data_IF_258700376688
#
_entry.id   IF_258700376688
#
_cell.length_a   1.000
_cell.length_b   1.000
_cell.length_c   1.000
_cell.angle_alpha   90.00
_cell.angle_beta   90.00
_cell.angle_gamma   90.00
#
_symmetry.space_group_name_H-M   'P 1'
#
loop_
_entity.id
_entity.type
_entity.pdbx_description
1 polymer ?
#
# COMPACT_ATOMS: atom_id res chain seq x y z
N UNK A 1 23.57 -18.16 3.64
CA UNK A 1 22.41 -16.92 3.72
C UNK A 1 22.36 -16.21 2.20
N UNK A 2 21.63 -15.80 1.27
CA UNK A 2 22.01 -15.13 -0.11
C UNK A 2 22.68 -13.51 0.77
N UNK A 3 23.41 -13.03 -0.52
CA UNK A 3 23.67 -11.82 -0.06
C UNK A 3 23.90 -11.09 -1.46
N UNK A 4 23.05 -9.76 -1.66
CA UNK A 4 22.81 -8.71 -2.94
C UNK A 4 24.23 -7.59 -2.96
N UNK A 5 25.07 -8.10 -3.95
CA UNK A 5 26.14 -6.94 -4.41
C UNK A 5 25.40 -5.98 -5.35
N UNK A 6 25.42 -4.58 -4.90
CA UNK A 6 25.02 -3.62 -5.52
C UNK A 6 26.37 -3.05 -6.17
N UNK A 7 26.43 -2.84 -7.61
CA UNK A 7 27.84 -1.78 -8.11
C UNK A 7 26.67 -0.88 -8.63
N UNK A 8 26.92 0.60 -8.00
CA UNK A 8 26.25 1.62 -8.07
C UNK A 8 27.10 2.37 -9.32
N UNK A 9 26.22 3.49 -9.82
CA UNK A 9 27.06 4.76 -10.27
C UNK A 9 26.36 4.13 -11.99
N UNK A 10 26.00 4.01 -12.07
CA UNK A 10 25.13 3.29 -13.62
C UNK A 10 23.27 4.10 -13.35
N UNK A 11 23.10 4.71 -14.38
CA UNK A 11 22.26 5.44 -14.62
C UNK A 11 20.95 4.31 -15.06
N UNK A 12 20.12 4.27 -14.39
CA UNK A 12 18.67 3.75 -14.97
C UNK A 12 17.98 4.37 -16.56
N UNK A 13 17.83 3.14 -17.23
CA UNK A 13 17.42 3.66 -18.78
C UNK A 13 16.48 2.31 -19.04
N UNK A 14 14.86 3.12 -19.45
CA UNK A 14 14.43 2.27 -20.14
C UNK A 14 12.83 2.46 -19.34
N UNK A 15 12.06 1.42 -20.00
CA UNK A 15 10.43 1.26 -19.00
C UNK A 15 10.63 0.52 -17.99
N UNK A 16 9.66 0.88 -17.08
CA UNK A 16 9.18 -0.30 -16.35
C UNK A 16 7.17 0.09 -16.31
N UNK A 17 6.74 -1.88 -16.15
CA UNK A 17 5.48 -1.81 -15.97
C UNK A 17 5.65 -2.14 -14.76
N UNK A 18 3.98 -1.89 -13.94
CA UNK A 18 3.76 -1.74 -12.52
C UNK A 18 2.90 -3.22 -12.62
N UNK A 19 2.79 -3.74 -11.41
CA UNK A 19 1.82 -4.33 -10.84
C UNK A 19 0.68 -4.20 -10.68
N UNK A 20 -0.67 -4.23 -10.14
CA UNK A 20 -1.86 -3.74 -9.41
C UNK A 20 -2.02 -3.78 -8.02
N UNK A 21 -2.22 -2.83 -7.54
CA UNK A 21 -2.14 -2.50 -6.55
C UNK A 21 -2.70 -3.37 -5.32
N UNK A 22 -1.47 -4.17 -4.33
CA UNK A 22 -2.00 -5.09 -3.25
C UNK A 22 -3.42 -4.83 -3.23
N UNK A 23 -3.04 -3.65 -2.21
CA UNK A 23 -3.83 -2.52 -0.96
C UNK A 23 -5.92 -2.82 -1.50
N UNK A 24 -5.31 -2.23 -2.85
CA UNK A 24 -7.10 -2.09 -3.32
C UNK A 24 -7.54 -3.53 -3.96
N UNK A 25 -6.73 -4.41 -4.53
CA UNK A 25 -6.89 -5.85 -4.73
C UNK A 25 -7.76 -6.68 -3.56
N UNK A 26 -6.95 -7.00 -2.48
CA UNK A 26 -6.73 -7.21 -1.23
C UNK A 26 -8.78 -6.57 -0.97
N UNK A 27 -8.71 -5.05 -1.18
CA UNK A 27 -10.16 -4.76 -0.81
C UNK A 27 -11.09 -4.88 -1.22
N UNK A 28 -10.82 -5.28 -2.98
CA UNK A 28 -11.67 -5.90 -4.07
C UNK A 28 -11.79 -7.74 -3.97
N UNK A 29 -10.78 -8.33 -3.25
CA UNK A 29 -11.13 -9.33 -2.48
C UNK A 29 -12.09 -9.85 -1.48
N UNK A 30 -12.36 -8.73 -0.86
CA UNK A 30 -13.24 -8.59 0.37
C UNK A 30 -14.77 -8.22 -0.39
N UNK A 31 -14.48 -6.67 -1.10
CA UNK A 31 -15.64 -6.58 -1.33
C UNK A 31 -16.49 -7.77 -2.46
N UNK A 32 -15.76 -8.81 -3.14
CA UNK A 32 -16.73 -9.62 -3.88
C UNK A 32 -17.37 -10.39 -3.26
N UNK A 33 -16.68 -11.04 -1.41
CA UNK A 33 -17.88 -11.74 -0.24
C UNK A 33 -19.30 -11.08 -0.36
N UNK A 34 -19.31 -9.70 -0.87
CA UNK A 34 -20.84 -8.94 -0.39
C UNK A 34 -21.12 -9.60 -2.12
N UNK A 35 -21.12 -9.54 -2.86
CA UNK A 35 -22.05 -9.86 -4.37
C UNK A 35 -22.85 -10.90 -4.32
N UNK A 36 -23.86 -10.75 -3.77
CA UNK A 36 -24.89 -12.04 -4.10
C UNK A 36 -25.55 -12.58 -5.42
N UNK A 37 -24.77 -11.95 -6.57
CA UNK A 37 -25.15 -12.32 -8.06
C UNK A 37 -23.79 -12.48 -8.31
N UNK A 38 -23.72 -13.29 -9.26
CA UNK A 38 -22.53 -13.31 -10.64
C UNK A 38 -20.97 -13.59 -10.31
N UNK A 39 -20.36 -13.27 -10.80
CA UNK A 39 -18.67 -13.75 -10.96
C UNK A 39 -17.79 -12.34 -11.09
N UNK A 40 -17.56 -11.83 -9.22
CA UNK A 40 -16.80 -10.61 -9.99
C UNK A 40 -15.36 -11.31 -10.42
N UNK A 41 -15.15 -10.41 -11.38
CA UNK A 41 -13.42 -10.58 -12.21
C UNK A 41 -13.00 -9.41 -11.95
N UNK A 42 -11.24 -9.38 -12.08
CA UNK A 42 -10.64 -8.42 -11.30
C UNK A 42 -9.37 -9.00 -12.23
N UNK A 43 -8.67 -8.14 -13.14
CA UNK A 43 -7.60 -8.17 -13.79
C UNK A 43 -6.23 -7.49 -12.95
N UNK A 44 -5.28 -7.65 -13.56
CA UNK A 44 -4.19 -7.46 -13.71
C UNK A 44 -3.67 -7.73 -11.74
N UNK A 45 -3.75 -8.70 -11.47
CA UNK A 45 -3.19 -9.06 -10.13
C UNK A 45 -2.23 -9.83 -10.21
N UNK A 46 -1.49 -9.31 -8.71
CA UNK A 46 -0.01 -9.40 -8.22
C UNK A 46 0.03 -11.05 -7.96
N UNK A 47 0.73 -12.16 -7.91
CA UNK A 47 0.51 -13.67 -7.41
C UNK A 47 1.68 -13.07 -6.26
N UNK A 48 0.94 -12.54 -4.89
CA UNK A 48 1.33 -12.91 -3.76
C UNK A 48 0.98 -13.36 -2.98
N UNK A 49 1.94 -13.72 -1.64
CA UNK A 49 1.00 -14.60 -0.48
C UNK A 49 -0.11 -13.74 0.25
N UNK A 50 0.31 -12.55 0.31
CA UNK A 50 -1.54 -11.84 1.00
C UNK A 50 -2.77 -11.77 -0.25
N UNK A 51 -2.83 -12.04 -1.64
CA UNK A 51 -3.47 -12.01 -2.78
C UNK A 51 -4.20 -13.88 -2.22
N UNK A 52 -3.16 -14.37 -2.39
CA UNK A 52 -3.36 -16.02 -1.62
C UNK A 52 -3.82 -16.23 -0.22
N UNK A 53 -3.82 -15.45 0.79
CA UNK A 53 -4.26 -15.88 1.92
C UNK A 53 -6.12 -15.25 1.78
N UNK A 54 -6.30 -14.75 1.03
CA UNK A 54 -7.45 -13.66 0.86
C UNK A 54 -8.58 -14.95 -0.11
N UNK A 55 -7.48 -15.49 -1.17
CA UNK A 55 -8.62 -16.45 -2.30
C UNK A 55 -8.60 -17.81 -0.69
N UNK A 56 -7.80 -18.30 -0.09
CA UNK A 56 -8.20 -19.11 0.75
C UNK A 56 -9.33 -19.08 1.84
N UNK A 57 -9.10 -17.89 2.06
CA UNK A 57 -10.28 -17.02 3.07
C UNK A 57 -11.58 -17.67 2.91
N UNK A 58 -11.76 -16.70 0.89
CA UNK A 58 -12.88 -16.40 0.04
C UNK A 58 -13.25 -18.56 0.06
N UNK A 59 -12.57 -18.96 0.25
CA UNK A 59 -12.80 -20.54 -0.22
C UNK A 59 -13.38 -21.40 1.09
N UNK A 60 -12.52 -20.55 2.13
CA UNK A 60 -13.16 -21.27 3.23
C UNK A 60 -14.68 -20.55 4.16
N UNK A 61 -14.87 -19.48 3.28
CA UNK A 61 -16.34 -18.96 3.17
C UNK A 61 -17.52 -20.16 2.73
N UNK A 62 -16.86 -20.91 1.83
CA UNK A 62 -17.37 -21.69 0.28
C UNK A 62 -18.04 -21.00 -0.87
N UNK A 63 -17.41 -19.34 -0.96
CA UNK A 63 -16.90 -19.31 -2.15
C UNK A 63 -16.39 -19.78 -3.08
N UNK A 64 -16.46 -19.64 -4.65
CA UNK A 64 -15.57 -20.67 -5.51
C UNK A 64 -14.86 -19.02 -5.82
N UNK A 65 -13.19 -19.68 -6.09
CA UNK A 65 -12.27 -18.62 -6.72
C UNK A 65 -11.40 -19.59 -7.37
N UNK A 66 -11.20 -18.80 -8.70
CA UNK A 66 -10.11 -19.01 -9.94
C UNK A 66 -9.21 -18.20 -9.72
N UNK A 67 -7.77 -18.08 -9.80
CA UNK A 67 -7.20 -17.51 -10.08
C UNK A 67 -5.78 -18.35 -11.13
N UNK A 68 -5.97 -17.28 -12.63
CA UNK A 68 -5.03 -17.68 -14.01
C UNK A 68 -4.05 -17.06 -13.23
N UNK A 69 -2.68 -16.98 -12.26
CA UNK A 69 -1.97 -16.64 -12.28
C UNK A 69 -0.88 -15.96 -13.73
N UNK A 70 -1.26 -16.90 -14.91
CA UNK A 70 0.13 -16.27 -16.47
C UNK A 70 -1.30 -15.33 -16.62
N UNK A 71 -2.19 -15.07 -16.73
CA UNK A 71 -3.16 -13.76 -17.27
C UNK A 71 -3.07 -13.00 -16.07
N UNK A 72 -2.82 -12.90 -14.95
CA UNK A 72 -3.43 -12.32 -13.77
C UNK A 72 -4.28 -12.36 -13.45
N UNK A 73 -5.22 -12.45 -13.76
CA UNK A 73 -7.28 -12.75 -13.76
C UNK A 73 -7.52 -13.44 -12.57
N UNK A 74 -8.03 -12.92 -11.60
CA UNK A 74 -8.54 -13.56 -10.30
C UNK A 74 -10.45 -13.11 -10.83
N UNK A 75 -11.25 -14.90 -10.64
CA UNK A 75 -12.54 -14.56 -10.57
C UNK A 75 -12.83 -15.27 -9.15
N UNK A 76 -14.34 -14.66 -8.60
CA UNK A 76 -14.64 -14.58 -7.22
C UNK A 76 -16.13 -14.85 -7.40
N UNK A 77 -16.44 -15.47 -6.95
CA UNK A 77 -18.31 -16.03 -6.82
C UNK A 77 -18.50 -16.50 -5.56
N UNK A 78 -19.23 -14.99 -4.52
CA UNK A 78 -19.80 -15.25 -3.67
C UNK A 78 -21.28 -15.97 -3.46
N UNK A 79 -21.99 -16.17 -4.86
CA UNK A 79 -23.35 -16.23 -4.43
C UNK A 79 -23.98 -17.34 -3.72
N UNK A 80 -23.47 -18.64 -3.57
CA UNK A 80 -23.49 -19.55 -2.93
C UNK A 80 -23.69 -18.96 -1.11
N UNK A 81 -24.52 -19.65 -0.52
CA UNK A 81 -24.68 -19.91 0.99
C UNK A 81 -23.21 -20.05 1.02
N UNK A 82 -22.38 -18.87 2.39
CA UNK A 82 -21.56 -18.76 2.92
C UNK A 82 -21.49 -18.69 4.06
N UNK A 83 -20.36 -19.92 4.52
CA UNK A 83 -20.39 -20.26 6.03
C UNK A 83 -19.18 -19.04 6.89
N UNK A 84 -19.62 -18.72 7.90
CA UNK A 84 -18.55 -17.56 8.78
C UNK A 84 -17.24 -18.33 8.83
N UNK A 85 -16.06 -17.87 9.33
CA UNK A 85 -15.01 -18.54 9.75
C UNK A 85 -14.89 -17.76 10.40
N UNK A 86 -13.66 -17.96 11.09
CA UNK A 86 -12.44 -16.60 12.26
C UNK A 86 -11.57 -16.03 11.50
N UNK A 87 -11.71 -14.98 11.63
CA UNK A 87 -10.64 -14.14 10.95
C UNK A 87 -9.65 -13.48 11.53
N UNK A 88 -8.38 -13.38 11.14
CA UNK A 88 -7.04 -12.82 11.89
C UNK A 88 -6.54 -12.21 10.74
N UNK A 89 -5.41 -11.93 11.25
CA UNK A 89 -4.04 -11.10 10.18
C UNK A 89 -5.01 -10.55 9.45
N UNK A 90 -4.64 -10.84 8.24
CA UNK A 90 -4.89 -10.40 6.81
C UNK A 90 -6.45 -10.22 6.35
N UNK A 91 -6.98 -11.50 6.82
CA UNK A 91 -8.62 -11.48 6.84
C UNK A 91 -9.69 -10.70 7.44
N UNK A 92 -8.79 -9.89 8.24
CA UNK A 92 -9.57 -8.97 9.07
C UNK A 92 -10.18 -7.76 8.13
N UNK A 93 -9.62 -7.46 7.43
CA UNK A 93 -10.07 -6.46 6.24
C UNK A 93 -11.53 -6.97 5.74
N UNK A 94 -11.97 -8.23 5.64
CA UNK A 94 -13.30 -9.07 5.18
C UNK A 94 -14.02 -8.56 6.20
N UNK A 95 -13.90 -8.34 7.26
CA UNK A 95 -15.05 -8.15 8.64
C UNK A 95 -16.11 -7.65 8.79
N UNK A 96 -16.28 -6.86 7.71
CA UNK A 96 -17.57 -6.32 7.36
C UNK A 96 -18.59 -7.03 6.33
N UNK A 97 -17.46 -7.35 5.31
CA UNK A 97 -18.40 -8.25 4.38
C UNK A 97 -18.99 -9.69 4.76
N UNK A 98 -18.13 -10.04 5.72
CA UNK A 98 -18.47 -11.54 6.47
C UNK A 98 -19.48 -10.91 7.31
N UNK A 99 -19.83 -9.70 8.14
CA UNK A 99 -20.78 -9.85 9.06
C UNK A 99 -21.93 -9.43 7.93
N UNK A 100 -21.41 -8.39 6.67
CA UNK A 100 -22.96 -8.18 6.25
C UNK A 100 -24.03 -9.28 5.57
N UNK A 101 -22.91 -10.05 4.93
CA UNK A 101 -23.44 -11.42 4.56
C UNK A 101 -23.76 -12.40 5.50
N UNK A 102 -22.81 -13.03 6.87
CA UNK A 102 -23.45 -14.18 7.28
C UNK A 102 -23.94 -13.49 8.98
N UNK A 103 -24.19 -11.99 9.02
CA UNK A 103 -25.15 -11.86 10.39
C UNK A 103 -23.89 -12.13 11.36
N UNK A 104 -22.85 -12.53 11.14
CA UNK A 104 -22.13 -12.77 12.41
C UNK A 104 -20.43 -13.08 11.78
N UNK A 105 -19.81 -12.56 12.48
CA UNK A 105 -17.89 -12.56 12.44
C UNK A 105 -17.26 -12.97 14.12
N UNK A 106 -16.59 -13.89 13.70
CA UNK A 106 -15.32 -14.02 14.57
C UNK A 106 -14.56 -13.34 14.69
N UNK A 107 -13.32 -12.47 15.08
CA UNK A 107 -12.25 -12.04 15.18
C UNK A 107 -11.07 -12.41 16.58
N UNK A 108 -10.63 -13.22 16.46
CA UNK A 108 -9.40 -14.31 16.64
C UNK A 108 -8.05 -13.21 16.32
N UNK A 109 -7.63 -12.80 18.22
CA UNK A 109 -6.76 -12.37 18.10
C UNK A 109 -5.62 -13.45 18.63
N UNK A 110 -4.03 -13.66 17.71
CA UNK A 110 -3.36 -14.22 17.66
C UNK A 110 -1.95 -14.09 18.42
N UNK A 111 -2.15 -12.47 18.94
CA UNK A 111 -1.01 -12.16 19.74
C UNK A 111 0.58 -12.16 19.25
N UNK A 112 0.31 -12.55 17.16
CA UNK A 112 1.15 -12.42 17.04
C UNK A 112 1.80 -11.14 16.42
N UNK A 113 1.27 -9.82 16.48
CA UNK A 113 1.30 -8.38 15.73
C UNK A 113 0.71 -7.88 17.15
N UNK A 114 1.20 -6.88 17.56
CA UNK A 114 0.37 -5.63 18.19
C UNK A 114 -0.58 -4.76 17.09
N UNK A 115 0.07 -4.62 16.06
CA UNK A 115 -0.67 -3.81 14.97
C UNK A 115 -1.76 -4.72 14.73
N UNK A 116 -2.20 -6.01 14.90
CA UNK A 116 -3.50 -6.80 14.41
C UNK A 116 -4.32 -6.76 15.39
N UNK A 117 -3.89 -6.69 16.39
CA UNK A 117 -4.60 -6.48 17.92
C UNK A 117 -5.57 -5.41 17.98
N UNK A 118 -4.40 -4.18 17.72
CA UNK A 118 -4.97 -3.05 17.65
C UNK A 118 -6.43 -3.02 16.75
N UNK A 119 -6.02 -3.57 15.99
CA UNK A 119 -6.92 -3.48 14.31
C UNK A 119 -7.96 -4.06 14.71
N UNK A 120 -8.06 -5.51 15.40
CA UNK A 120 -9.47 -5.96 15.86
C UNK A 120 -10.16 -5.04 17.23
N UNK A 121 -9.41 -4.01 17.99
CA UNK A 121 -10.33 -3.05 18.81
C UNK A 121 -10.59 -2.30 17.97
N UNK A 122 -10.24 -1.61 17.24
CA UNK A 122 -10.80 -0.55 15.98
C UNK A 122 -12.20 -1.27 15.05
N UNK A 123 -12.11 -2.33 15.26
CA UNK A 123 -13.12 -3.01 13.92
C UNK A 123 -14.43 -3.55 15.47
N UNK A 124 -14.00 -3.88 16.34
CA UNK A 124 -15.25 -4.06 17.20
C UNK A 124 -15.63 -2.64 17.57
N UNK A 125 -14.90 -1.47 17.88
CA UNK A 125 -15.47 -0.18 18.22
C UNK A 125 -16.70 -0.01 17.14
N UNK A 126 -15.59 0.60 15.67
CA UNK A 126 -16.67 0.69 15.20
C UNK A 126 -17.97 -0.02 14.24
N UNK A 127 -17.87 -1.24 14.25
CA UNK A 127 -19.13 -2.46 13.92
C UNK A 127 -20.26 -1.67 15.51
N UNK A 128 -19.57 -1.90 16.37
CA UNK A 128 -20.59 -1.74 18.13
C UNK A 128 -21.19 -0.35 17.44
N UNK A 129 -20.52 0.58 17.22
CA UNK A 129 -21.40 1.98 17.02
C UNK A 129 -22.29 2.05 15.78
N UNK A 130 -22.29 1.16 14.84
CA UNK A 130 -23.51 0.80 13.83
C UNK A 130 -24.29 -0.17 14.62
N UNK A 131 -23.84 -0.66 15.31
CA UNK A 131 -25.19 -1.57 16.37
C UNK A 131 -25.27 -2.87 16.47
N UNK A 132 -23.94 -3.28 15.82
CA UNK A 132 -23.54 -5.09 16.35
C UNK A 132 -23.47 -5.06 17.55
N UNK A 133 -23.44 -6.54 17.95
CA UNK A 133 -23.39 -7.22 19.31
C UNK A 133 -22.14 -7.52 19.80
N UNK A 134 -21.51 -7.49 20.71
CA UNK A 134 -20.41 -7.93 20.42
C UNK A 134 -20.33 -8.55 22.06
N UNK A 135 -19.89 -9.64 21.86
CA UNK A 135 -19.05 -10.51 23.11
C UNK A 135 -17.51 -11.38 22.70
N UNK A 136 -16.90 -10.61 24.40
CA UNK A 136 -15.96 -11.22 23.93
C UNK A 136 -15.69 -12.59 24.71
N UNK A 137 -14.60 -13.36 24.18
CA UNK A 137 -14.25 -14.81 24.30
C UNK A 137 -13.10 -14.75 24.62
N UNK A 138 -12.35 -15.90 25.34
CA UNK A 138 -10.81 -16.45 25.25
C UNK A 138 -10.11 -16.34 24.08
N UNK A 139 -10.69 -16.48 22.92
CA UNK A 139 -9.62 -16.29 21.74
C UNK A 139 -9.74 -14.39 21.08
N UNK A 140 -10.79 -14.20 21.65
CA UNK A 140 -10.88 -12.45 20.36
C UNK A 140 -12.56 -12.34 21.13
N UNK A 141 -13.35 -11.67 19.87
CA UNK A 141 -14.42 -11.29 19.26
C UNK A 141 -15.26 -11.87 18.54
N UNK A 142 -16.37 -12.01 19.59
CA UNK A 142 -17.75 -12.49 18.55
C UNK A 142 -18.68 -11.70 18.41
N UNK A 143 -19.17 -11.41 16.70
CA UNK A 143 -19.46 -10.00 16.49
C UNK A 143 -20.97 -10.53 15.75
N UNK A 144 -22.21 -9.97 16.08
CA UNK A 144 -23.10 -10.45 15.63
C UNK A 144 -24.15 -9.43 15.04
N UNK A 145 -24.46 -8.81 13.84
CA UNK A 145 -25.84 -8.24 13.73
C UNK A 145 -26.86 -8.78 12.65
N UNK A 146 -27.88 -8.63 13.12
CA UNK A 146 -29.09 -8.73 12.06
C UNK A 146 -29.02 -7.85 11.13
N UNK A 147 -28.89 -6.50 11.51
CA UNK A 147 -28.63 -5.55 10.43
C UNK A 147 -28.04 -4.73 11.02
N UNK A 148 -26.83 -3.83 10.33
CA UNK A 148 -26.05 -2.76 10.95
C UNK A 148 -26.85 -1.59 10.66
N UNK A 149 -26.71 -0.36 11.54
CA UNK A 149 -27.50 1.05 11.35
C UNK A 149 -26.48 1.78 10.80
N UNK A 150 -26.99 2.42 9.79
CA UNK A 150 -26.36 3.90 9.24
C UNK A 150 -26.03 4.94 10.57
N UNK A 151 -25.00 5.35 10.41
CA UNK A 151 -24.75 6.36 11.80
C UNK A 151 -23.50 7.26 11.16
N UNK A 152 -22.98 8.37 12.23
CA UNK A 152 -21.97 9.56 11.81
C UNK A 152 -20.77 8.56 12.58
N UNK A 153 -19.63 9.03 11.96
CA UNK A 153 -18.75 7.97 12.47
C UNK A 153 -17.34 8.96 11.72
N UNK A 154 -16.59 9.00 13.13
CA UNK A 154 -14.92 9.65 12.95
C UNK A 154 -13.90 8.99 12.45
N UNK A 155 -12.95 9.27 11.28
CA UNK A 155 -12.26 8.19 11.36
C UNK A 155 -10.98 8.58 11.80
N UNK A 156 -10.99 9.46 12.12
CA UNK A 156 -9.41 10.73 12.82
C UNK A 156 -8.65 9.50 13.64
N UNK A 157 -7.19 8.93 13.00
CA UNK A 157 -6.44 7.98 13.47
C UNK A 157 -6.63 6.56 13.24
N UNK A 158 -7.67 6.27 12.27
CA UNK A 158 -8.27 4.91 11.72
C UNK A 158 -7.41 4.27 11.01
N UNK A 159 -6.96 2.80 11.22
CA UNK A 159 -6.40 2.17 9.92
C UNK A 159 -7.15 2.37 8.85
N UNK A 160 -6.06 1.91 7.89
CA UNK A 160 -6.78 1.99 6.52
C UNK A 160 -7.74 0.43 6.55
N UNK A 161 -7.30 -0.71 6.86
CA UNK A 161 -8.00 -1.73 6.84
C UNK A 161 -9.32 -1.37 7.77
N UNK A 162 -9.47 -1.18 8.71
CA UNK A 162 -10.42 0.03 9.36
C UNK A 162 -11.45 0.51 8.30
N UNK A 163 -10.78 1.22 7.86
CA UNK A 163 -11.65 2.45 7.40
C UNK A 163 -12.62 1.21 6.32
N UNK A 164 -11.70 0.43 5.43
CA UNK A 164 -12.10 -0.54 4.19
C UNK A 164 -13.33 -1.29 4.40
N UNK A 165 -12.84 -2.21 5.83
CA UNK A 165 -13.82 -2.60 6.03
C UNK A 165 -15.63 -2.57 6.57
N UNK A 166 -14.95 -0.99 7.45
CA UNK A 166 -16.60 -0.52 7.48
C UNK A 166 -17.17 0.18 6.57
N UNK A 167 -16.49 0.44 5.29
CA UNK A 167 -17.02 1.03 4.37
C UNK A 167 -18.30 -0.34 3.13
N UNK A 168 -17.50 -1.26 3.07
CA UNK A 168 -18.00 -2.47 2.69
C UNK A 168 -19.19 -2.82 4.05
N UNK A 169 -18.92 -2.70 5.19
CA UNK A 169 -20.66 -3.14 6.38
C UNK A 169 -21.09 -1.89 6.06
N UNK A 170 -21.11 -0.54 5.44
CA UNK A 170 -21.85 -0.12 5.80
C UNK A 170 -22.72 0.00 3.91
N UNK A 171 -22.24 -0.60 3.53
CA UNK A 171 -23.39 -0.70 2.11
C UNK A 171 -24.93 -1.67 2.56
N UNK A 172 -24.43 -2.48 3.28
CA UNK A 172 -25.53 -3.43 3.61
C UNK A 172 -26.72 -3.20 4.97
N UNK A 173 -26.16 -1.53 5.07
CA UNK A 173 -26.38 -1.17 6.62
C UNK A 173 -28.23 -0.68 6.70
N UNK A 174 -28.96 -0.47 7.22
CA UNK A 174 -29.84 0.28 7.13
C UNK A 174 -29.75 1.50 7.51
N UNK A 175 -30.21 2.49 6.59
CA UNK A 175 -30.35 3.90 6.83
C UNK A 175 -28.79 4.20 5.73
N UNK A 176 -28.37 5.88 6.39
CA UNK A 176 -27.16 6.07 5.93
C UNK A 176 -26.39 6.33 6.80
N UNK A 177 -25.13 5.80 6.74
CA UNK A 177 -23.71 6.20 7.46
C UNK A 177 -22.84 7.32 6.24
N UNK A 178 -22.61 8.07 7.59
CA UNK A 178 -21.40 9.21 7.55
C UNK A 178 -20.24 9.26 7.53
N UNK A 179 -18.97 9.04 6.99
CA UNK A 179 -17.74 8.39 7.37
C UNK A 179 -17.64 10.15 7.66
N UNK A 180 -16.41 10.61 8.47
CA UNK A 180 -15.60 12.13 8.45
C UNK A 180 -14.12 11.30 8.17
N UNK A 181 -13.72 12.45 7.74
CA UNK A 181 -12.00 12.73 8.16
C UNK A 181 -11.44 10.79 7.84
N UNK A 182 -12.16 10.69 6.82
CA UNK A 182 -11.57 9.41 5.97
C UNK A 182 -9.48 9.50 5.31
N UNK A 183 -8.76 8.67 5.49
CA UNK A 183 -7.76 8.51 5.44
C UNK A 183 -7.53 8.80 3.92
N UNK A 184 -6.58 9.69 3.40
CA UNK A 184 -6.14 9.62 2.02
C UNK A 184 -5.65 8.61 1.14
N UNK A 185 -6.04 7.95 0.50
CA UNK A 185 -5.64 6.82 0.25
C UNK A 185 -6.71 6.19 -0.99
N UNK A 186 -5.43 5.77 -1.92
CA UNK A 186 -6.07 5.03 -3.31
C UNK A 186 -7.05 4.06 -3.20
N UNK A 187 -6.70 3.43 -2.22
CA UNK A 187 -7.74 1.84 -2.01
C UNK A 187 -9.33 2.32 -1.56
N UNK A 188 -8.98 3.59 -0.79
CA UNK A 188 -10.42 4.19 -0.23
C UNK A 188 -11.23 4.50 -1.63
N UNK A 189 -10.53 5.15 -2.83
CA UNK A 189 -11.11 5.89 -3.70
C UNK A 189 -11.68 4.65 -4.74
N UNK A 190 -10.61 3.85 -4.99
CA UNK A 190 -10.96 1.86 -5.83
C UNK A 190 -12.10 1.80 -5.15
N UNK A 191 -12.30 1.09 -3.98
CA UNK A 191 -13.09 0.93 -3.14
C UNK A 191 -14.55 1.02 -3.63
N UNK A 192 -14.56 2.48 -3.20
CA UNK A 192 -15.70 3.77 -3.85
C UNK A 192 -16.21 2.97 -4.85
N UNK A 193 -15.45 3.22 -5.66
CA UNK A 193 -15.71 2.63 -7.71
C UNK A 193 -16.13 1.16 -7.64
N UNK A 194 -15.72 0.51 -6.56
CA UNK A 194 -16.19 -1.20 -7.33
C UNK A 194 -17.72 -1.55 -6.32
N UNK A 195 -17.57 -0.76 -5.35
CA UNK A 195 -18.97 -0.94 -4.37
C UNK A 195 -20.06 -0.22 -5.49
N UNK A 196 -19.86 0.74 -6.12
CA UNK A 196 -20.72 1.83 -6.78
C UNK A 196 -21.14 0.76 -7.81
N UNK A 197 -19.94 0.04 -8.61
CA UNK A 197 -20.01 -0.76 -9.76
C UNK A 197 -21.27 -2.18 -9.35
N UNK A 198 -20.88 -2.41 -8.20
CA UNK A 198 -21.80 -3.42 -7.80
C UNK A 198 -23.29 -3.30 -7.41
N UNK A 199 -23.38 -2.02 -7.39
CA UNK A 199 -24.66 -1.15 -6.89
C UNK A 199 -24.92 -0.82 -5.77
N UNK A 200 -23.93 -0.53 -5.42
CA UNK A 200 -23.77 0.39 -3.66
C UNK A 200 -24.34 1.82 -4.07
N UNK A 201 -24.44 2.67 -2.93
CA UNK A 201 -24.59 4.04 -2.99
C UNK A 201 -23.41 4.95 -1.92
N UNK A 202 -21.95 5.04 -3.01
CA UNK A 202 -20.60 5.43 -2.21
C UNK A 202 -20.75 6.85 -2.45
N UNK A 203 -20.89 7.87 -2.00
CA UNK A 203 -20.55 9.31 -3.11
C UNK A 203 -19.27 9.86 -1.23
N UNK A 204 -18.62 10.62 -2.55
CA UNK A 204 -17.80 11.43 -1.44
C UNK A 204 -16.04 11.08 -1.40
N UNK A 205 -16.34 9.71 -1.29
CA UNK A 205 -14.73 8.99 -1.65
C UNK A 205 -13.53 10.15 -2.22
N UNK A 206 -12.69 10.57 -1.78
CA UNK A 206 -11.59 11.37 -2.00
C UNK A 206 -12.05 12.61 -1.51
N UNK A 207 -13.01 13.02 -0.67
CA UNK A 207 -12.90 14.11 0.22
C UNK A 207 -13.11 13.87 1.71
N UNK A 208 -13.42 14.69 2.30
CA UNK A 208 -13.13 14.69 4.24
C UNK A 208 -14.55 14.19 4.47
N UNK A 209 -15.43 13.66 3.79
CA UNK A 209 -16.63 12.97 4.20
C UNK A 209 -17.55 12.11 3.07
N UNK A 210 -17.38 10.65 3.65
CA UNK A 210 -17.94 9.88 2.60
C UNK A 210 -19.17 9.29 3.17
N UNK A 211 -20.26 9.42 2.10
CA UNK A 211 -21.84 8.72 2.86
C UNK A 211 -21.78 7.55 1.68
N UNK A 212 -22.23 6.59 2.43
CA UNK A 212 -22.96 5.39 1.93
C UNK A 212 -24.81 5.38 2.36
N UNK A 213 -25.35 5.15 1.31
CA UNK A 213 -26.25 4.74 1.70
C UNK A 213 -26.57 3.15 1.57
N UNK A 214 -27.19 2.84 2.51
CA UNK A 214 -27.41 1.06 2.21
C UNK A 214 -28.05 0.79 1.57
N UNK A 215 -28.06 -0.73 0.80
CA UNK A 215 -29.04 -1.44 -0.15
C UNK A 215 -28.94 -3.01 0.22
N UNK A 216 -30.25 -3.32 -0.52
CA UNK A 216 -30.71 -4.95 0.28
C UNK A 216 -29.70 -5.81 -0.40
N UNK A 217 -29.06 -5.95 -2.16
CA UNK A 217 -28.22 -6.48 -2.74
C UNK A 217 -26.80 -5.78 -3.20
N UNK A 218 -26.07 -6.60 -3.66
CA UNK A 218 -24.65 -6.47 -4.77
C UNK A 218 -24.81 -6.80 -5.78
N UNK A 219 -24.41 -6.96 -6.83
CA UNK A 219 -24.20 -7.84 -8.37
C UNK A 219 -22.49 -7.67 -8.11
N UNK A 220 -22.22 -8.26 -8.97
CA UNK A 220 -20.69 -9.01 -9.92
C UNK A 220 -20.81 -7.76 -10.86
N UNK A 221 -19.09 -7.67 -10.80
CA UNK A 221 -18.27 -6.25 -11.65
C UNK A 221 -17.59 -7.26 -11.84
N UNK A 222 -16.56 -6.55 -13.41
CA UNK A 222 -15.68 -6.55 -13.75
C UNK A 222 -14.57 -5.47 -13.40
N UNK A 223 -13.20 -5.81 -13.33
CA UNK A 223 -12.66 -4.71 -12.65
C UNK A 223 -11.11 -4.52 -13.16
N UNK A 224 -10.49 -3.59 -13.41
CA UNK A 224 -9.12 -3.83 -14.10
C UNK A 224 -8.43 -2.90 -12.88
N UNK A 225 -7.62 -3.64 -11.63
CA UNK A 225 -6.97 -3.18 -10.79
C UNK A 225 -5.63 -1.86 -11.65
N UNK A 226 -5.68 -1.32 -10.86
CA UNK A 226 -4.77 0.11 -10.56
C UNK A 226 -3.56 -0.48 -10.49
N UNK A 227 -2.59 -0.10 -11.09
CA UNK A 227 -0.91 -0.12 -10.94
C UNK A 227 -0.91 0.50 -9.78
N UNK A 228 0.04 -0.11 -9.00
CA UNK A 228 0.67 0.54 -7.76
C UNK A 228 1.20 2.12 -7.92
N UNK A 229 0.80 3.07 -7.29
CA UNK A 229 1.36 4.33 -7.51
C UNK A 229 2.33 4.50 -6.43
N UNK A 230 2.67 3.90 -5.50
CA UNK A 230 3.64 3.99 -4.02
C UNK A 230 4.50 3.54 -5.45
N UNK A 231 4.82 2.22 -5.61
CA UNK A 231 5.83 1.74 -6.83
C UNK A 231 6.33 2.19 -7.71
N UNK A 232 4.75 2.92 -8.34
CA UNK A 232 5.79 4.18 -9.84
C UNK A 232 6.14 5.21 -8.91
N UNK A 233 5.77 5.65 -7.86
CA UNK A 233 6.38 6.74 -7.42
C UNK A 233 7.98 6.42 -6.81
N UNK A 234 8.23 5.26 -6.31
CA UNK A 234 9.35 4.64 -6.19
C UNK A 234 10.15 4.84 -7.23
N UNK A 235 10.23 4.17 -8.50
CA UNK A 235 10.40 4.15 -9.25
C UNK A 235 10.54 5.28 -10.02
N UNK A 236 10.03 6.52 -9.68
CA UNK A 236 10.55 7.95 -10.29
C UNK A 236 11.66 8.49 -9.33
N UNK A 237 11.55 8.69 -8.08
CA UNK A 237 12.70 8.16 -7.27
C UNK A 237 13.84 8.07 -7.65
N UNK A 238 13.77 6.21 -7.86
CA UNK A 238 14.94 6.14 -8.48
C UNK A 238 15.50 6.56 -9.93
N UNK A 239 14.76 6.63 -10.67
CA UNK A 239 15.60 7.60 -11.76
C UNK A 239 15.96 8.85 -11.72
N UNK A 240 15.30 9.47 -10.77
CA UNK A 240 15.52 10.62 -9.98
C UNK A 240 17.19 10.71 -9.75
N UNK A 241 17.17 9.55 -9.04
CA UNK A 241 18.19 9.39 -7.93
C UNK A 241 19.38 8.60 -8.54
N UNK A 242 18.82 7.81 -9.62
CA UNK A 242 20.45 7.67 -10.73
C UNK A 242 20.66 8.04 -11.76
N UNK A 243 20.00 9.65 -11.93
CA UNK A 243 20.51 10.51 -13.05
C UNK A 243 19.79 9.97 -14.56
N UNK A 244 18.91 8.82 -14.23
CA UNK A 244 18.93 7.63 -15.41
C UNK A 244 17.80 8.56 -16.21
N UNK A 245 17.34 7.92 -16.89
CA UNK A 245 15.53 8.20 -17.94
C UNK A 245 14.78 7.01 -17.86
N UNK A 246 14.01 7.34 -17.03
CA UNK A 246 12.83 6.09 -16.82
C UNK A 246 11.31 6.57 -17.29
N UNK A 247 10.71 5.55 -17.74
CA UNK A 247 9.34 5.59 -17.78
C UNK A 247 8.64 4.58 -17.28
N UNK A 248 8.13 5.60 -16.46
CA UNK A 248 7.25 4.44 -15.59
C UNK A 248 5.76 4.33 -16.36
N UNK A 249 5.34 3.01 -17.00
CA UNK A 249 3.93 3.10 -17.34
C UNK A 249 3.24 2.24 -16.27
N UNK A 250 1.68 2.74 -16.27
CA UNK A 250 0.57 2.54 -15.50
C UNK A 250 1.04 3.67 -14.18
N UNK A 251 1.88 4.73 -14.12
CA UNK A 251 1.63 5.88 -13.70
C UNK A 251 0.60 6.79 -13.56
N UNK A 252 -0.12 7.22 -12.80
CA UNK A 252 -1.27 8.44 -13.01
C UNK A 252 -0.72 9.54 -12.31
N UNK A 253 -0.73 10.59 -13.08
CA UNK A 253 0.21 11.82 -13.12
C UNK A 253 -1.42 12.24 -12.03
N UNK A 254 -2.49 12.27 -11.84
CA UNK A 254 -3.55 12.40 -10.65
C UNK A 254 -3.09 12.39 -9.45
N UNK A 255 -2.84 11.00 -9.05
CA UNK A 255 -1.92 10.50 -7.63
C UNK A 255 -1.18 10.86 -7.40
N UNK A 256 -0.17 11.02 -8.56
CA UNK A 256 1.14 11.50 -8.21
C UNK A 256 1.39 13.04 -8.67
N UNK A 257 0.34 14.01 -8.57
CA UNK A 257 1.27 15.53 -9.20
C UNK A 257 1.96 15.97 -8.34
N UNK A 258 1.65 15.87 -6.77
CA UNK A 258 2.82 16.62 -5.31
C UNK A 258 3.89 15.71 -5.81
N UNK A 259 4.80 14.84 -5.87
CA UNK A 259 5.64 13.77 -6.57
C UNK A 259 5.90 14.27 -7.74
N UNK A 260 5.75 14.44 -8.51
CA UNK A 260 6.13 14.88 -9.42
C UNK A 260 6.73 16.29 -9.90
N UNK A 261 5.90 17.45 -9.34
CA UNK A 261 6.09 18.47 -8.99
C UNK A 261 7.34 18.67 -8.04
N UNK A 262 7.34 17.85 -7.25
CA UNK A 262 8.85 18.00 -5.65
C UNK A 262 9.93 17.36 -6.49
N UNK A 263 9.73 16.44 -7.88
CA UNK A 263 10.95 15.92 -8.46
C UNK A 263 11.38 17.13 -9.26
N UNK A 264 10.37 18.13 -10.04
CA UNK A 264 10.80 18.71 -10.69
C UNK A 264 11.61 19.82 -10.08
N UNK A 265 11.22 20.11 -9.06
CA UNK A 265 11.87 21.26 -8.04
C UNK A 265 13.22 20.93 -7.55
N UNK A 266 13.53 19.51 -7.49
CA UNK A 266 14.70 18.77 -7.38
C UNK A 266 15.42 19.39 -8.55
N UNK A 267 15.53 19.50 -9.49
CA UNK A 267 15.97 19.92 -10.80
C UNK A 267 15.96 18.78 -12.12
N UNK A 268 14.89 17.61 -12.02
CA UNK A 268 14.87 16.77 -12.85
C UNK A 268 13.94 17.22 -13.77
N UNK A 269 13.63 16.42 -15.13
CA UNK A 269 12.44 17.01 -16.13
C UNK A 269 11.61 15.63 -15.88
N UNK A 270 10.56 16.02 -15.62
CA UNK A 270 8.83 15.15 -15.65
C UNK A 270 8.40 15.79 -16.90
N UNK A 271 7.90 14.35 -17.29
CA UNK A 271 7.25 14.39 -19.16
C UNK A 271 6.25 13.05 -18.59
N UNK A 272 4.50 14.39 -18.14
CA UNK A 272 3.47 13.22 -17.81
C UNK A 272 3.21 12.67 -19.79
N UNK A 273 2.72 11.49 -19.62
CA UNK A 273 2.86 10.79 -20.79
C UNK A 273 1.41 10.17 -21.28
N UNK A 274 0.52 9.70 -22.14
CA UNK A 274 -0.86 9.00 -22.08
C UNK A 274 -0.89 7.90 -20.66
N UNK A 275 0.10 6.93 -21.16
CA UNK A 275 -0.12 5.99 -20.17
C UNK A 275 0.85 5.84 -19.07
N UNK A 276 1.37 6.88 -18.14
CA UNK A 276 2.38 6.78 -17.44
C UNK A 276 3.70 8.28 -17.34
N UNK A 277 4.24 8.14 -16.26
CA UNK A 277 5.12 9.04 -16.65
C UNK A 277 6.83 8.73 -16.55
N UNK A 278 7.26 9.52 -17.37
CA UNK A 278 8.67 9.48 -17.68
C UNK A 278 9.31 11.18 -16.94
N UNK A 279 10.67 10.22 -15.88
CA UNK A 279 11.65 11.33 -15.33
C UNK A 279 12.78 11.18 -15.95
N UNK A 280 14.05 12.17 -16.38
CA UNK A 280 14.96 12.75 -16.42
C UNK A 280 15.72 12.82 -15.45
N UNK A 281 16.37 12.33 -14.90
CA UNK A 281 16.99 12.31 -13.46
C UNK A 281 18.44 13.41 -13.90
N UNK A 282 18.70 14.71 -12.84
CA UNK A 282 19.99 15.26 -12.88
C UNK A 282 21.08 14.91 -11.98
N UNK A 283 22.06 15.19 -12.95
CA UNK A 283 23.10 14.54 -11.66
C UNK A 283 23.50 15.64 -9.95
N UNK A 284 22.75 16.25 -9.83
CA UNK A 284 23.30 17.42 -8.75
C UNK A 284 21.46 17.72 -8.44
N UNK A 285 20.95 16.73 -7.61
CA UNK A 285 19.38 16.66 -6.48
C UNK A 285 19.46 18.19 -5.92
N UNK A 286 18.63 19.27 -6.24
CA UNK A 286 18.49 20.41 -5.49
C UNK A 286 17.37 20.54 -4.34
N UNK A 287 18.15 20.76 -2.80
CA UNK A 287 17.34 20.34 -1.84
C UNK A 287 16.04 20.58 -1.40
N UNK A 288 15.11 19.88 -1.26
CA UNK A 288 13.03 20.25 -1.25
C UNK A 288 12.56 20.44 0.01
N UNK A 289 12.03 20.74 0.47
CA UNK A 289 11.03 20.48 1.24
C UNK A 289 9.79 19.71 1.08
N UNK A 290 9.72 18.28 2.38
CA UNK A 290 8.68 17.35 1.89
C UNK A 290 8.04 17.84 2.64
N UNK A 291 6.60 18.80 2.43
CA UNK A 291 5.55 19.88 2.97
C UNK A 291 4.19 18.01 3.25
N UNK A 292 3.99 18.48 4.17
CA UNK A 292 2.81 17.64 5.13
C UNK A 292 1.56 16.92 4.01
N UNK A 293 1.57 18.12 2.97
CA UNK A 293 0.79 17.34 1.94
C UNK A 293 1.03 16.21 1.30
N UNK A 294 2.47 16.26 1.07
CA UNK A 294 2.93 15.20 0.17
C UNK A 294 3.49 13.95 0.99
N UNK A 295 3.91 14.07 2.21
CA UNK A 295 4.14 12.84 3.11
C UNK A 295 2.77 12.25 3.70
N UNK A 296 1.38 12.74 3.80
CA UNK A 296 0.35 12.29 3.48
C UNK A 296 0.18 11.33 2.75
N UNK A 297 -0.10 11.60 1.18
CA UNK A 297 -0.06 10.53 0.08
C UNK A 297 0.87 9.52 -0.35
N UNK A 298 1.78 9.51 0.38
CA UNK A 298 3.00 8.82 0.62
C UNK A 298 2.81 7.12 1.61
N UNK A 299 3.17 6.16 0.79
CA UNK A 299 3.03 5.23 1.43
C UNK A 299 4.24 5.28 2.31
N UNK A 300 4.93 4.19 2.93
CA UNK A 300 6.04 3.78 3.54
C UNK A 300 7.33 3.77 2.69
N UNK A 301 7.22 2.77 1.60
CA UNK A 301 8.01 2.32 0.77
C UNK A 301 8.55 4.11 -0.41
N UNK A 302 7.43 4.28 -0.74
CA UNK A 302 7.30 5.99 -1.65
C UNK A 302 8.19 7.04 -0.68
N UNK A 303 7.94 7.11 0.94
CA UNK A 303 8.56 7.70 1.68
C UNK A 303 9.63 7.41 2.07
N UNK A 304 9.90 6.59 2.45
CA UNK A 304 11.65 5.75 2.22
C UNK A 304 12.61 6.27 1.27
N UNK A 305 12.01 6.41 -0.64
CA UNK A 305 12.94 6.52 -1.72
C UNK A 305 12.67 7.91 -1.40
N UNK A 306 12.06 8.79 -1.18
CA UNK A 306 12.10 10.09 -0.95
C UNK A 306 12.95 10.89 0.35
N UNK A 307 13.36 10.12 1.13
CA UNK A 307 14.15 9.94 2.44
C UNK A 307 15.66 9.68 1.83
N UNK A 308 16.06 8.59 1.10
CA UNK A 308 17.10 8.72 0.18
C UNK A 308 17.28 9.54 -0.73
N UNK A 309 16.50 10.15 -1.77
CA UNK A 309 16.32 11.22 -2.27
C UNK A 309 17.05 12.68 -1.15
N UNK A 310 16.36 12.84 -0.46
CA UNK A 310 16.41 14.10 0.40
C UNK A 310 18.51 13.81 1.27
N UNK A 311 18.50 12.58 1.15
CA UNK A 311 20.08 12.56 1.75
C UNK A 311 20.82 12.97 0.51
N UNK A 312 20.78 12.69 -0.89
CA UNK A 312 21.31 13.02 -1.91
C UNK A 312 21.39 14.44 -2.58
N UNK A 313 20.61 14.98 -1.84
CA UNK A 313 20.13 16.52 -2.42
C UNK A 313 21.29 16.75 -1.71
N UNK A 314 21.67 18.08 -2.22
CA UNK A 314 22.96 19.33 -1.77
C UNK A 314 22.53 20.15 -0.69
N UNK A 315 22.20 19.82 -0.27
CA UNK A 315 21.88 20.69 1.44
C UNK A 315 20.66 20.45 1.88
N UNK A 316 20.46 21.08 2.72
CA UNK A 316 18.92 21.00 4.06
C UNK A 316 18.02 20.76 3.68
N UNK A 317 17.18 20.06 3.61
CA UNK A 317 15.68 19.58 3.58
C UNK A 317 14.93 19.42 4.94
N UNK A 318 14.03 19.17 5.05
CA UNK A 318 13.20 19.55 5.60
C UNK A 318 11.93 18.63 5.34
N UNK A 319 11.75 17.41 6.18
CA UNK A 319 10.18 16.48 5.43
C UNK A 319 9.12 16.30 7.27
N UNK A 320 8.26 16.52 6.73
CA UNK A 320 6.97 17.05 7.94
C UNK A 320 6.24 15.24 8.21
N UNK A 321 6.39 15.20 9.31
CA UNK A 321 5.28 13.67 9.54
C UNK A 321 6.38 12.60 9.02
N UNK A 322 6.92 12.37 8.99
CA UNK A 322 7.98 11.32 8.51
C UNK A 322 7.73 10.32 9.24
N UNK A 323 7.07 8.89 8.42
CA UNK A 323 6.89 7.74 9.66
C UNK A 323 7.93 7.50 10.70
N UNK A 324 8.19 6.79 11.50
CA UNK A 324 8.80 5.98 12.70
C UNK A 324 9.16 5.24 11.67
N UNK A 325 9.01 4.29 11.09
CA UNK A 325 9.62 3.18 10.25
C UNK A 325 10.24 3.27 9.01
N UNK A 326 9.93 4.47 8.25
CA UNK A 326 10.85 4.76 7.63
C UNK A 326 11.95 5.65 7.84
N UNK A 327 12.22 6.10 9.25
CA UNK A 327 13.32 6.97 9.37
C UNK A 327 14.30 5.38 10.41
N UNK A 328 13.67 4.83 10.67
CA UNK A 328 14.54 3.27 11.27
C UNK A 328 14.87 2.82 10.13
N UNK A 329 13.81 2.60 9.24
CA UNK A 329 15.08 2.17 8.03
C UNK A 329 16.36 3.12 7.37
N UNK A 330 16.38 3.97 7.51
CA UNK A 330 17.20 4.67 7.24
C UNK A 330 18.66 4.52 8.26
N UNK A 331 18.29 4.64 9.37
CA UNK A 331 19.27 4.40 10.29
C UNK A 331 19.60 3.30 11.13
N UNK A 332 18.97 2.17 10.35
CA UNK A 332 19.48 1.04 10.02
C UNK A 332 20.62 0.78 9.05
N UNK A 333 20.31 1.97 7.87
CA UNK A 333 21.32 1.50 7.05
C UNK A 333 22.41 2.79 6.81
N UNK A 334 22.21 3.77 7.41
CA UNK A 334 23.14 4.76 7.71
C UNK A 334 23.17 5.30 8.79
N UNK A 335 23.64 5.11 9.96
CA UNK A 335 24.05 5.48 11.24
C UNK A 335 24.56 7.01 11.12
N UNK A 336 25.89 7.49 10.27
CA UNK A 336 26.19 8.40 10.07
C UNK A 336 25.65 9.93 9.65
N UNK A 337 24.37 9.65 9.16
CA UNK A 337 23.80 10.45 8.45
C UNK A 337 23.46 11.66 9.46
N UNK A 338 23.45 12.88 8.56
CA UNK A 338 23.34 14.17 9.58
C UNK A 338 21.38 14.79 9.38
N UNK A 339 20.88 13.57 9.93
CA UNK A 339 19.30 13.54 10.45
C UNK A 339 19.11 13.75 12.14
N UNK A 340 17.73 15.04 12.18
CA UNK A 340 17.76 15.51 13.13
C UNK A 340 16.27 15.37 13.12
N UNK A 341 15.26 14.64 14.27
CA UNK A 341 13.76 14.65 13.98
C UNK A 341 14.06 15.80 15.29
N UNK A 342 12.70 16.39 15.16
CA UNK A 342 12.31 17.67 16.19
C UNK A 342 10.94 18.04 16.26
N UNK A 343 9.50 18.22 17.10
CA UNK A 343 8.61 18.31 16.89
C UNK A 343 7.93 18.25 15.67
N UNK A 344 8.24 16.09 14.95
CA UNK A 344 7.56 15.92 13.88
C UNK A 344 8.06 16.51 12.44
N UNK A 345 8.89 16.97 13.06
CA UNK A 345 9.39 17.68 11.42
C UNK A 345 10.65 17.21 11.39
N UNK A 346 11.37 16.00 10.75
CA UNK A 346 13.13 15.62 10.55
C UNK A 346 13.54 16.67 9.28
N UNK A 347 14.56 16.96 9.58
CA UNK A 347 15.33 17.64 8.89
C UNK A 347 16.65 16.91 8.58
N UNK A 348 16.99 16.82 7.56
CA UNK A 348 18.13 16.20 6.60
C UNK A 348 19.27 17.09 6.12
N UNK A 349 20.35 16.83 6.44
CA UNK A 349 21.61 17.79 5.76
C UNK A 349 22.12 16.60 4.64
N UNK A 350 21.64 16.89 3.07
CA UNK A 350 22.34 15.76 2.63
C UNK A 350 23.28 16.38 1.81
N UNK A 351 23.80 15.09 1.36
CA UNK A 351 25.46 15.43 0.16
C UNK A 351 26.70 15.09 1.00
N UNK A 352 26.27 15.22 2.57
CA UNK A 352 27.72 14.45 2.88
C UNK A 352 27.94 13.14 4.15
N UNK A 353 27.73 12.29 3.07
CA UNK A 353 27.61 11.25 3.75
C UNK A 353 28.34 9.73 3.12
N UNK A 354 28.99 9.44 3.55
CA UNK A 354 29.81 7.86 3.30
C UNK A 354 28.79 6.56 3.18
N UNK A 355 28.28 5.73 2.29
CA UNK A 355 27.85 4.54 2.33
C UNK A 355 28.69 3.51 2.42
N UNK A 356 27.62 2.92 3.32
CA UNK A 356 28.71 1.70 4.09
C UNK A 356 28.50 0.12 3.19
N UNK A 357 29.77 -0.21 2.88
CA UNK A 357 30.54 -0.95 2.10
C UNK A 357 29.37 -2.38 2.24
N UNK A 358 28.96 -2.70 3.46
CA UNK A 358 28.30 -3.85 3.93
C UNK A 358 27.15 -3.22 5.13
N UNK A 359 25.79 -3.93 4.63
CA UNK A 359 24.26 -3.55 5.25
C UNK A 359 23.78 -4.24 5.61
N UNK A 360 23.23 -4.46 7.04
CA UNK A 360 22.30 -5.62 7.34
C UNK A 360 21.05 -4.75 7.24
N UNK A 361 20.02 -5.73 6.33
CA UNK A 361 18.56 -5.08 6.15
C UNK A 361 17.64 -5.36 6.67
N UNK A 362 17.02 -5.29 7.88
CA UNK A 362 16.20 -6.62 8.92
C UNK A 362 15.04 -6.63 8.49
N UNK A 363 14.58 -5.81 7.35
CA UNK A 363 13.15 -5.35 6.75
C UNK A 363 13.03 -4.76 5.63
N UNK A 364 11.68 -4.93 4.73
CA UNK A 364 11.58 -4.39 3.53
C UNK A 364 12.55 -2.79 2.89
N UNK A 365 11.98 -2.51 4.34
CA UNK A 365 11.65 -0.77 3.93
C UNK A 365 13.32 -0.50 3.83
N UNK A 366 14.30 -1.14 4.82
CA UNK A 366 15.42 -1.34 5.17
C UNK A 366 16.56 -1.66 3.96
N UNK A 367 15.85 -2.79 3.33
CA UNK A 367 16.67 -3.34 2.19
C UNK A 367 16.04 -2.34 0.80
N UNK A 368 15.03 -1.70 0.66
CA UNK A 368 14.65 -0.88 -0.67
C UNK A 368 15.89 0.59 -0.01
N UNK A 369 16.28 1.24 0.90
CA UNK A 369 16.60 2.32 1.39
C UNK A 369 17.61 2.38 1.00
N UNK A 370 18.48 0.55 1.23
CA UNK A 370 19.88 0.22 1.41
C UNK A 370 20.38 0.16 -0.68
N UNK A 371 19.00 -0.31 -1.26
CA UNK A 371 19.15 -0.58 -2.60
C UNK A 371 19.11 0.47 -3.07
N UNK A 372 18.31 1.75 -3.02
CA UNK A 372 18.55 3.28 -3.58
C UNK A 372 19.56 4.01 -3.16
N UNK A 373 20.42 4.06 -1.87
CA UNK A 373 21.50 4.41 -1.64
C UNK A 373 22.99 3.54 -2.22
N UNK A 374 22.78 2.07 -2.62
CA UNK A 374 23.94 1.67 -3.57
C UNK A 374 23.84 1.92 -4.98
N UNK A 375 22.43 1.97 -5.20
CA UNK A 375 22.33 2.38 -6.85
C UNK A 375 23.10 3.28 -7.17
N UNK A 376 22.59 4.70 -6.00
CA UNK A 376 22.92 6.24 -6.63
C UNK A 376 24.20 6.45 -6.13
N UNK A 377 25.43 5.52 -5.41
CA UNK A 377 27.02 5.71 -5.16
C UNK A 377 28.35 4.63 -5.82
N UNK A 378 28.56 5.32 -5.87
CA UNK A 378 30.26 4.75 -7.01
C UNK A 378 30.69 3.64 -6.46
N UNK A 379 30.56 3.42 -4.77
CA UNK A 379 31.35 2.29 -4.42
C UNK A 379 30.06 1.02 -4.46
N UNK A 380 30.78 -0.23 -4.52
CA UNK A 380 29.59 -0.97 -4.52
C UNK A 380 29.27 -1.29 -2.91
N UNK A 381 28.01 -1.49 -3.30
CA UNK A 381 27.05 -1.94 -1.42
C UNK A 381 26.77 -3.70 -1.20
N UNK A 382 26.92 -4.05 -0.11
CA UNK A 382 26.58 -5.45 0.01
C UNK A 382 26.04 -5.14 0.70
N UNK A 383 24.46 -6.35 0.67
CA UNK A 383 23.49 -6.36 1.52
C UNK A 383 23.34 -7.73 2.02
N UNK A 384 22.53 -8.00 3.35
CA UNK A 384 22.74 -9.66 4.23
C UNK A 384 21.94 -9.14 4.95
N UNK A 385 20.76 -10.33 5.32
CA UNK A 385 20.29 -10.93 4.02
C UNK A 385 19.80 -9.88 2.93
N UNK A 386 19.74 -10.57 1.64
CA UNK A 386 19.19 -10.41 0.39
C UNK A 386 17.66 -9.92 0.37
N UNK A 387 17.07 -10.94 0.78
CA UNK A 387 15.69 -11.42 0.67
C UNK A 387 14.85 -9.92 0.80
N UNK A 388 15.22 -9.30 1.92
CA UNK A 388 14.63 -7.90 2.30
C UNK A 388 14.30 -6.77 0.91
N UNK A 389 15.23 -6.48 0.16
CA UNK A 389 15.56 -6.21 -0.39
C UNK A 389 14.22 -6.41 -1.78
N UNK A 390 13.94 -7.42 -2.03
CA UNK A 390 12.97 -7.85 -3.02
C UNK A 390 11.54 -7.73 -2.58
N UNK A 391 11.80 -7.42 -1.34
CA UNK A 391 10.11 -7.98 -0.58
C UNK A 391 9.56 -6.57 -0.64
N UNK A 392 10.12 -5.78 -1.16
CA UNK A 392 9.16 -3.98 -1.09
C UNK A 392 7.89 -4.59 -2.24
N UNK A 393 8.69 -4.54 -3.83
CA UNK A 393 7.73 -5.01 -4.27
C UNK A 393 7.80 -6.09 -5.11
N UNK A 394 6.70 -6.90 -6.24
CA UNK A 394 7.31 -7.83 -7.06
C UNK A 394 8.22 -7.63 -8.11
N UNK A 395 9.37 -8.50 -8.24
CA UNK A 395 10.04 -8.25 -9.08
C UNK A 395 10.86 -7.29 -9.58
N UNK A 396 11.36 -6.25 -8.04
CA UNK A 396 11.74 -5.38 -8.10
C UNK A 396 13.07 -5.62 -8.94
N UNK A 397 14.02 -6.52 -8.28
CA UNK A 397 15.34 -6.56 -8.50
C UNK A 397 15.56 -7.20 -10.44
N UNK A 398 14.67 -7.80 -10.71
CA UNK A 398 14.35 -8.25 -12.20
C UNK A 398 13.97 -7.11 -12.80
N UNK A 399 13.31 -6.12 -12.24
CA UNK A 399 13.03 -4.43 -13.39
C UNK A 399 14.42 -3.78 -13.01
N UNK A 400 14.51 -3.79 -12.38
CA UNK A 400 15.93 -3.24 -12.13
C UNK A 400 17.15 -3.21 -12.71
N UNK A 401 17.45 -4.56 -12.74
CA UNK A 401 18.16 -5.33 -14.25
C UNK A 401 18.18 -4.90 -15.39
N UNK A 402 16.41 -5.24 -15.81
CA UNK A 402 16.62 -4.96 -17.20
C UNK A 402 16.53 -2.84 -17.39
N UNK A 403 16.44 -2.67 -16.18
CA UNK A 403 16.74 -0.58 -16.07
C UNK A 403 18.20 -0.41 -16.25
N UNK A 404 19.04 -1.45 -16.12
CA UNK A 404 20.43 -1.67 -16.10
C UNK A 404 21.05 -1.61 -15.15
N UNK A 405 20.55 -1.78 -13.81
CA UNK A 405 21.75 -2.00 -12.64
C UNK A 405 22.22 -2.73 -12.59
N UNK A 406 23.14 -2.81 -12.14
CA UNK A 406 24.43 -4.03 -11.49
C UNK A 406 24.31 -4.54 -10.23
N UNK A 407 23.53 -5.86 -10.54
CA UNK A 407 22.95 -6.41 -9.10
C UNK A 407 23.60 -7.90 -9.26
N UNK A 408 24.07 -8.08 -8.55
CA UNK A 408 24.58 -9.79 -8.16
C UNK A 408 24.19 -10.22 -7.10
N UNK A 409 23.38 -11.49 -6.99
CA UNK A 409 22.86 -12.41 -6.26
C UNK A 409 23.86 -13.65 -5.76
N UNK A 410 24.30 -13.87 -4.89
CA UNK A 410 25.42 -15.01 -4.66
C UNK A 410 24.52 -15.14 -3.13
N UNK A 411 24.78 -16.73 -3.31
CA UNK A 411 25.05 -17.84 -1.86
C UNK A 411 25.98 -18.23 -1.57
N UNK A 412 25.54 -17.64 0.11
CA UNK A 412 26.94 -18.06 0.90
C UNK A 412 26.44 -19.83 1.25
#
# INVERSE_FOLDING_TARGET
>A
MSKLVIKGNHELHGKVTLSGDQQTILAIQAAAILSTSGTVIVDNVPATASITTMIQLIRSLKGVVLFDRKQQILKMDATQHLTPVPLSGQSLLATGSVLARCRQVDLVDTGVSPANSQLIVELVQLLSSMGAKVQENAQGFHIQADYLKGTVISLVGKSLPSVLALMMAATMADGITVLKDPPYSPAVFELAKILNKMGARVHGAGTDTIRIQGVTFLHSTDYYALDDQDEAGVYLCLGALTGGDVTVEGAQAVHLRLLTNHLEKMGNTVVVQRNGIRIIGTHVLIPQDVLPTLSQQCGLSLMTALLVLALHALGKSQIWHCPKESRAAISNVLQAADINFNNGILTVNGGHFQVPVKVQTPTALSGLSALAMGLANSQSLTLSPAEPAGESFNHLLDQLIELGANLEISFD
#
